data_IF_419000977569
#
_entry.id   IF_419000977569
#
_cell.length_a   1.000
_cell.length_b   1.000
_cell.length_c   1.000
_cell.angle_alpha   90.00
_cell.angle_beta   90.00
_cell.angle_gamma   90.00
#
_symmetry.space_group_name_H-M   'P 1'
#
loop_
_entity.id
_entity.type
_entity.pdbx_description
1 polymer ?
#
# COMPACT_ATOMS: atom_id res chain seq x y z
N UNK A 1 -7.38 -27.94 -8.80
CA UNK A 1 -7.16 -29.13 -8.55
C UNK A 1 -7.80 -29.29 -7.28
N UNK A 2 -9.56 -30.41 -7.02
CA UNK A 2 -9.98 -30.81 -5.95
C UNK A 2 -8.87 -31.43 -4.86
N UNK A 3 -8.65 -30.56 -3.80
CA UNK A 3 -8.14 -31.28 -2.53
C UNK A 3 -8.60 -32.26 -1.93
N UNK A 4 -8.23 -33.53 -1.53
CA UNK A 4 -8.55 -34.02 -0.33
C UNK A 4 -9.51 -33.55 0.78
N UNK A 5 -10.49 -33.73 1.23
CA UNK A 5 -11.13 -32.82 2.34
C UNK A 5 -10.50 -33.50 4.17
N UNK A 6 -9.45 -33.04 4.11
CA UNK A 6 -8.52 -33.59 5.36
C UNK A 6 -8.09 -32.36 6.31
N UNK A 7 -8.16 -32.63 7.37
CA UNK A 7 -7.63 -31.38 8.66
C UNK A 7 -6.62 -30.86 7.84
N UNK A 8 -5.53 -31.01 7.43
CA UNK A 8 -3.90 -30.75 6.97
C UNK A 8 -4.68 -29.39 5.74
N UNK A 9 -5.58 -29.96 5.12
CA UNK A 9 -6.04 -28.56 3.61
C UNK A 9 -7.33 -28.15 4.08
N UNK A 10 -7.32 -27.27 5.60
CA UNK A 10 -8.26 -26.79 5.87
C UNK A 10 -7.15 -25.59 6.42
N UNK A 11 -7.96 -23.87 5.98
CA UNK A 11 -7.58 -22.95 6.93
C UNK A 11 -7.19 -22.84 8.32
N UNK A 12 -8.09 -23.61 8.91
CA UNK A 12 -7.93 -23.13 10.54
C UNK A 12 -6.83 -24.53 11.14
N UNK A 13 -6.45 -25.16 10.37
CA UNK A 13 -4.89 -26.28 10.80
C UNK A 13 -3.60 -25.65 10.65
N UNK A 14 -3.10 -25.45 11.40
CA UNK A 14 -1.43 -25.10 11.66
C UNK A 14 -0.87 -25.66 12.46
N UNK A 15 0.79 -25.66 12.29
CA UNK A 15 1.64 -26.43 12.50
C UNK A 15 3.14 -25.68 12.81
N UNK A 16 3.56 -26.08 13.95
CA UNK A 16 4.57 -25.30 14.33
C UNK A 16 5.67 -25.32 13.21
N UNK A 17 6.84 -24.22 13.16
CA UNK A 17 8.14 -24.54 12.18
C UNK A 17 8.83 -25.56 12.44
N UNK A 18 8.99 -26.10 13.05
CA UNK A 18 9.93 -27.49 13.91
C UNK A 18 9.10 -28.89 13.58
N UNK A 19 7.63 -28.73 13.26
CA UNK A 19 7.11 -29.83 12.87
C UNK A 19 6.74 -29.97 11.53
N UNK A 20 7.58 -28.84 10.30
CA UNK A 20 6.88 -28.76 9.10
C UNK A 20 7.10 -29.99 8.15
N UNK A 21 8.00 -31.18 8.39
CA UNK A 21 8.31 -32.26 8.19
C UNK A 21 7.10 -33.34 8.53
N UNK A 22 6.54 -32.86 9.32
CA UNK A 22 5.65 -33.96 10.00
C UNK A 22 4.26 -33.52 10.22
N UNK A 23 3.19 -34.67 9.41
CA UNK A 23 1.65 -34.51 9.43
C UNK A 23 1.13 -33.93 10.74
N UNK A 24 1.52 -33.32 11.93
CA UNK A 24 1.03 -32.77 13.21
C UNK A 24 1.08 -31.39 13.54
N UNK A 25 -0.09 -30.91 13.47
CA UNK A 25 -0.81 -29.64 13.69
C UNK A 25 -2.14 -29.93 15.03
N UNK A 26 -2.32 -28.22 14.71
CA UNK A 26 -3.72 -27.93 15.90
C UNK A 26 -4.81 -27.63 15.01
N UNK A 27 -5.99 -27.56 15.71
CA UNK A 27 -7.37 -26.40 14.84
C UNK A 27 -6.89 -25.17 15.92
N UNK A 28 -6.52 -24.08 15.11
CA UNK A 28 -6.86 -23.32 15.52
C UNK A 28 -8.17 -22.66 16.34
N UNK A 29 -9.51 -22.96 15.77
CA UNK A 29 -10.83 -23.06 16.25
C UNK A 29 -10.51 -23.76 17.90
N UNK A 30 -9.79 -24.07 18.15
CA UNK A 30 -9.84 -24.50 19.59
C UNK A 30 -9.34 -22.96 20.73
N UNK A 31 -10.72 -23.17 21.68
CA UNK A 31 -10.30 -21.97 22.29
C UNK A 31 -9.34 -21.65 23.07
N UNK A 32 -8.29 -23.11 23.43
CA UNK A 32 -6.80 -23.43 24.23
C UNK A 32 -5.71 -22.57 24.04
N UNK A 33 -5.91 -22.28 22.12
CA UNK A 33 -5.26 -21.61 21.30
C UNK A 33 -5.64 -20.01 21.46
N UNK A 34 -6.78 -19.39 21.75
CA UNK A 34 -7.29 -18.33 21.44
C UNK A 34 -6.20 -16.96 21.75
N UNK A 35 -5.94 -17.48 23.55
CA UNK A 35 -4.90 -16.61 23.96
C UNK A 35 -3.65 -16.45 23.88
N UNK A 36 -3.03 -16.94 22.84
CA UNK A 36 -2.07 -17.21 22.01
C UNK A 36 -1.92 -16.61 20.39
N UNK A 37 -2.86 -16.42 19.90
CA UNK A 37 -3.51 -16.28 18.38
C UNK A 37 -2.65 -15.54 17.83
N UNK A 38 -2.34 -14.18 18.54
CA UNK A 38 -1.78 -13.17 17.81
C UNK A 38 -0.29 -12.92 17.31
N UNK A 39 0.60 -13.74 18.66
CA UNK A 39 1.91 -14.62 19.03
C UNK A 39 2.33 -15.95 17.68
N UNK A 40 0.99 -16.68 17.76
CA UNK A 40 1.35 -18.08 16.74
C UNK A 40 1.12 -17.25 16.00
N UNK A 41 0.32 -16.28 15.41
CA UNK A 41 0.16 -16.12 13.99
C UNK A 41 1.60 -14.85 13.65
N UNK A 42 2.10 -14.59 14.42
CA UNK A 42 3.22 -13.49 14.32
C UNK A 42 4.61 -14.04 13.77
N UNK A 43 5.06 -15.02 14.75
CA UNK A 43 5.95 -15.80 14.60
C UNK A 43 6.34 -17.05 14.21
N UNK A 44 4.96 -17.34 13.63
CA UNK A 44 4.30 -18.44 12.49
C UNK A 44 5.17 -20.10 13.43
N UNK A 45 5.07 -19.85 14.76
CA UNK A 45 5.18 -21.19 15.72
C UNK A 45 4.61 -21.23 16.82
N UNK A 46 4.82 -22.23 17.60
CA UNK A 46 4.23 -22.43 18.69
C UNK A 46 4.80 -22.45 20.53
N UNK A 47 5.80 -21.07 20.34
CA UNK A 47 6.92 -21.09 21.04
C UNK A 47 6.26 -20.70 22.23
N UNK A 48 5.43 -19.46 22.81
CA UNK A 48 4.73 -19.13 23.96
C UNK A 48 3.84 -20.40 24.42
N UNK A 49 3.12 -21.21 23.85
CA UNK A 49 2.71 -22.32 23.91
C UNK A 49 2.60 -23.59 23.99
N UNK A 50 4.11 -24.12 23.99
CA UNK A 50 4.62 -25.35 23.28
C UNK A 50 4.06 -26.82 23.63
N UNK A 51 4.12 -26.61 24.84
CA UNK A 51 3.54 -27.94 25.79
C UNK A 51 2.22 -27.88 25.23
N UNK A 52 1.60 -27.00 25.36
CA UNK A 52 -0.15 -26.79 24.79
C UNK A 52 -0.34 -27.47 23.51
N UNK A 53 0.45 -26.87 22.74
CA UNK A 53 1.02 -27.42 21.13
C UNK A 53 1.07 -29.00 21.06
N UNK A 54 1.82 -29.56 21.57
CA UNK A 54 2.43 -30.79 21.90
C UNK A 54 1.71 -32.07 22.64
N UNK A 55 0.37 -31.45 23.25
CA UNK A 55 -0.30 -32.04 24.05
C UNK A 55 -1.36 -32.60 23.11
N UNK A 56 -1.75 -31.16 22.44
CA UNK A 56 -3.26 -31.06 21.10
C UNK A 56 -3.07 -31.40 20.15
N UNK A 57 -1.64 -31.57 19.51
CA UNK A 57 -1.13 -31.79 17.81
C UNK A 57 -1.78 -33.62 17.67
N UNK A 58 -2.22 -32.92 16.70
CA UNK A 58 -3.10 -34.35 15.84
C UNK A 58 -2.17 -34.27 14.54
N UNK A 59 -2.64 -35.86 13.80
CA UNK A 59 -2.20 -36.13 12.96
C UNK A 59 -2.96 -34.93 11.45
N UNK A 60 -2.73 -34.48 10.92
CA UNK A 60 -3.01 -33.48 10.01
C UNK A 60 -4.20 -34.38 8.67
N UNK A 61 -3.75 -35.86 8.35
CA UNK A 61 -4.82 -36.96 7.62
C UNK A 61 -5.88 -37.01 7.82
N UNK A 62 -6.61 -36.94 9.00
CA UNK A 62 -8.02 -37.07 9.39
C UNK A 62 -8.82 -36.27 8.21
N UNK A 63 -9.92 -37.41 8.42
CA UNK A 63 -10.91 -36.75 7.67
C UNK A 63 -11.60 -35.24 8.34
N UNK A 64 -11.66 -33.98 7.27
CA UNK A 64 -12.20 -32.99 7.38
C UNK A 64 -13.82 -33.04 8.50
N UNK A 65 -14.05 -32.35 9.80
CA UNK A 65 -14.87 -32.23 10.29
C UNK A 65 -16.09 -30.91 9.61
N UNK A 66 -16.95 -30.55 10.58
CA UNK A 66 -18.11 -29.80 10.00
C UNK A 66 -17.84 -28.39 9.92
N UNK A 67 -16.71 -27.76 10.61
CA UNK A 67 -15.93 -26.28 10.58
C UNK A 67 -15.09 -26.41 9.60
N UNK A 68 -15.14 -27.55 8.72
CA UNK A 68 -13.62 -27.47 7.39
C UNK A 68 -14.17 -26.46 6.70
N UNK A 69 -12.78 -25.14 5.92
CA UNK A 69 -12.78 -24.25 5.61
C UNK A 69 -11.70 -24.27 4.77
N UNK A 70 -12.12 -24.44 3.76
CA UNK A 70 -11.23 -24.73 2.56
C UNK A 70 -10.45 -23.53 2.00
N UNK A 71 -8.73 -23.73 2.10
CA UNK A 71 -8.10 -23.04 2.21
C UNK A 71 -7.71 -22.08 0.35
N UNK A 72 -7.53 -20.53 0.62
CA UNK A 72 -7.71 -19.77 -0.61
C UNK A 72 -6.51 -20.66 -1.52
N UNK A 73 -6.54 -21.01 -2.65
CA UNK A 73 -4.99 -20.89 -3.23
C UNK A 73 -4.65 -20.00 -4.10
N UNK A 74 -3.36 -19.30 -4.07
CA UNK A 74 -3.00 -18.87 -4.92
C UNK A 74 -2.39 -19.24 -5.94
N UNK A 75 -2.75 -19.20 -7.45
CA UNK A 75 -1.18 -19.14 -8.41
C UNK A 75 -0.22 -18.24 -8.26
N UNK A 76 0.76 -18.60 -8.11
CA UNK A 76 1.95 -17.76 -8.29
C UNK A 76 2.53 -18.13 -9.67
N UNK A 77 2.92 -16.75 -9.98
CA UNK A 77 3.28 -16.99 -11.59
C UNK A 77 4.51 -18.00 -11.56
N UNK A 78 4.65 -18.50 -12.60
CA UNK A 78 5.81 -19.60 -12.56
C UNK A 78 7.41 -19.05 -12.74
N UNK A 79 7.68 -17.82 -13.04
CA UNK A 79 8.76 -17.22 -12.92
C UNK A 79 8.84 -16.38 -11.55
N UNK A 80 8.32 -16.15 -10.91
CA UNK A 80 8.59 -15.60 -9.33
C UNK A 80 9.20 -16.54 -8.30
N UNK A 81 9.95 -15.71 -7.41
CA UNK A 81 10.60 -16.42 -6.71
C UNK A 81 9.31 -16.51 -5.17
N UNK A 82 9.09 -17.64 -5.06
CA UNK A 82 7.62 -17.99 -3.96
C UNK A 82 8.02 -17.04 -2.81
N UNK A 83 9.38 -16.67 -2.59
CA UNK A 83 9.39 -15.89 -1.37
C UNK A 83 9.47 -14.68 -1.49
N UNK A 84 9.58 -14.01 -2.69
CA UNK A 84 9.47 -12.99 -3.05
C UNK A 84 7.86 -12.59 -3.15
N UNK A 85 7.36 -13.82 -3.65
CA UNK A 85 6.15 -13.77 -3.91
C UNK A 85 5.20 -13.22 -2.50
N UNK A 86 5.31 -14.19 -1.75
CA UNK A 86 4.77 -14.07 -0.18
C UNK A 86 4.99 -12.79 0.11
N UNK A 87 6.38 -12.20 0.23
CA UNK A 87 6.85 -10.91 0.69
C UNK A 87 6.23 -9.74 0.61
N UNK A 88 5.57 -9.60 -1.09
CA UNK A 88 5.24 -8.78 -1.32
C UNK A 88 3.30 -8.56 -1.22
N UNK A 89 2.64 -9.96 -1.23
CA UNK A 89 1.66 -10.16 -0.81
C UNK A 89 1.31 -9.77 0.69
N UNK A 90 2.48 -10.12 1.63
CA UNK A 90 2.23 -9.62 3.06
C UNK A 90 2.21 -8.03 3.13
N UNK A 91 3.11 -7.41 2.45
CA UNK A 91 3.25 -6.25 2.49
C UNK A 91 2.42 -5.13 1.90
N UNK A 92 1.42 -5.72 0.85
CA UNK A 92 0.27 -5.10 0.60
C UNK A 92 -1.13 -5.32 1.20
N UNK A 93 -0.81 -6.06 1.88
CA UNK A 93 -1.79 -6.31 2.89
C UNK A 93 -1.50 -6.06 4.45
N UNK A 94 -0.18 -5.30 4.73
CA UNK A 94 0.32 -5.23 6.12
C UNK A 94 -0.20 -3.42 6.49
N UNK A 95 -1.22 -3.80 8.15
CA UNK A 95 -1.61 -2.55 8.62
C UNK A 95 -0.70 -1.22 8.44
N UNK A 96 -0.74 0.08 8.12
CA UNK A 96 0.46 0.62 7.87
C UNK A 96 0.04 2.42 9.05
N UNK A 97 -1.26 2.07 9.20
CA UNK A 97 -1.67 3.26 10.33
C UNK A 97 -0.69 4.10 11.21
N UNK A 98 0.34 3.08 11.59
CA UNK A 98 1.27 3.93 12.15
C UNK A 98 2.25 4.61 11.64
N UNK A 99 2.42 4.19 10.36
CA UNK A 99 3.51 4.66 9.55
C UNK A 99 2.27 6.41 8.89
N UNK A 100 1.09 6.02 8.66
CA UNK A 100 0.77 7.24 8.11
C UNK A 100 0.38 8.40 9.16
N UNK A 101 0.68 7.80 10.61
CA UNK A 101 0.35 9.02 11.47
C UNK A 101 1.47 9.89 11.80
N UNK A 102 3.15 8.92 11.52
CA UNK A 102 4.11 9.75 11.63
C UNK A 102 4.45 10.57 10.32
N UNK A 103 3.57 11.00 9.15
CA UNK A 103 3.05 11.76 8.05
C UNK A 103 2.86 13.02 8.77
N UNK A 104 2.10 13.31 9.86
CA UNK A 104 1.40 14.32 10.12
C UNK A 104 2.33 15.46 11.19
N UNK A 105 3.71 13.99 11.70
CA UNK A 105 4.67 14.80 12.78
C UNK A 105 5.63 16.22 12.45
N UNK A 106 5.36 16.58 13.76
CA UNK A 106 6.03 18.30 13.68
C UNK A 106 7.61 18.19 13.55
N UNK A 107 8.50 17.08 13.08
CA UNK A 107 9.33 17.13 12.68
C UNK A 107 9.89 16.57 11.52
N UNK A 108 10.37 17.64 10.40
CA UNK A 108 10.52 16.88 9.05
C UNK A 108 11.07 15.41 8.93
N UNK A 109 12.10 15.40 9.75
CA UNK A 109 12.91 14.04 9.99
C UNK A 109 11.77 13.25 9.76
N UNK A 110 11.45 12.79 10.71
CA UNK A 110 10.07 11.88 10.97
C UNK A 110 9.43 11.97 9.81
N UNK A 111 8.76 12.85 9.18
CA UNK A 111 7.98 12.85 8.21
C UNK A 111 8.64 12.68 7.04
N UNK A 112 9.48 12.52 6.53
CA UNK A 112 10.62 12.59 5.50
C UNK A 112 10.87 10.96 5.32
N UNK A 113 11.36 10.09 6.62
CA UNK A 113 11.40 8.73 6.70
C UNK A 113 9.97 8.42 6.88
N UNK A 114 8.86 8.56 7.34
CA UNK A 114 7.24 8.51 6.69
C UNK A 114 6.87 8.28 5.49
N UNK A 115 7.35 9.31 4.59
CA UNK A 115 7.26 9.62 3.69
C UNK A 115 7.91 7.99 2.57
N UNK A 116 9.09 7.93 2.80
CA UNK A 116 10.22 7.30 2.15
C UNK A 116 9.34 5.51 2.35
N UNK A 117 8.63 5.35 3.71
CA UNK A 117 8.43 3.79 3.97
C UNK A 117 7.15 4.05 3.47
N UNK A 118 5.89 4.71 3.52
CA UNK A 118 4.74 4.69 3.26
C UNK A 118 4.78 4.41 1.30
N UNK A 119 5.70 5.01 0.56
CA UNK A 119 6.09 5.47 -0.77
C UNK A 119 6.04 3.42 -1.00
N UNK A 120 7.19 2.85 -0.27
CA UNK A 120 7.24 1.46 -0.86
C UNK A 120 5.47 0.35 -0.63
N UNK A 121 4.93 0.72 0.44
CA UNK A 121 3.87 0.27 0.30
C UNK A 121 3.06 0.76 -0.86
N UNK A 122 2.99 2.00 -1.29
CA UNK A 122 2.04 2.76 -2.31
C UNK A 122 2.69 2.05 -3.18
N UNK A 123 3.98 1.55 -4.06
CA UNK A 123 4.46 1.31 -4.74
C UNK A 123 3.86 -0.59 -5.06
N UNK A 124 4.29 -1.78 -4.23
CA UNK A 124 3.68 -2.38 -3.75
C UNK A 124 1.80 -2.72 -3.91
N UNK A 125 1.34 -1.81 -3.71
CA UNK A 125 -0.17 -1.68 -4.06
C UNK A 125 -0.87 -2.01 -2.79
N UNK A 126 -0.13 -1.67 -1.63
CA UNK A 126 -1.35 -1.18 -0.48
C UNK A 126 -2.37 -0.52 -0.59
N UNK A 127 -3.47 -0.66 -0.09
CA UNK A 127 -4.32 0.71 -0.50
C UNK A 127 -4.60 1.46 0.65
N UNK A 128 -4.23 1.41 2.22
CA UNK A 128 -4.40 2.49 2.53
C UNK A 128 -3.26 3.03 3.13
N UNK A 129 -2.14 2.42 2.47
CA UNK A 129 -1.02 3.42 2.12
C UNK A 129 -0.76 4.11 0.85
N UNK A 130 -1.48 4.05 -0.20
CA UNK A 130 -2.19 5.01 -1.15
C UNK A 130 -2.71 6.33 -0.59
N UNK A 131 -4.06 5.57 0.30
CA UNK A 131 -4.78 6.50 0.67
C UNK A 131 -4.44 7.91 1.61
N UNK A 132 -3.53 7.33 2.93
CA UNK A 132 -2.92 7.72 3.29
C UNK A 132 -2.33 8.86 3.00
N UNK A 133 -1.34 8.44 1.90
CA UNK A 133 -0.22 9.27 1.10
C UNK A 133 -1.07 10.76 0.30
N UNK A 134 -1.66 9.77 0.34
CA UNK A 134 -3.62 11.62 -0.92
C UNK A 134 -3.45 12.22 0.12
N UNK A 135 -4.29 11.65 1.41
CA UNK A 135 -4.74 12.38 2.37
C UNK A 135 -3.71 13.07 2.80
N UNK A 136 -2.48 12.83 2.92
CA UNK A 136 -1.41 13.91 3.67
C UNK A 136 -1.49 14.70 2.61
N UNK A 137 -0.94 14.29 1.53
CA UNK A 137 -0.40 15.49 0.30
C UNK A 137 -2.05 16.53 0.44
N UNK A 138 -3.38 15.90 0.14
CA UNK A 138 -3.81 16.92 0.12
C UNK A 138 -4.15 18.04 1.22
N UNK A 139 -3.32 17.70 2.31
CA UNK A 139 -4.12 18.27 3.78
C UNK A 139 -3.12 19.43 3.95
N UNK A 140 -1.38 19.51 2.81
CA UNK A 140 -0.65 20.20 2.96
C UNK A 140 -0.89 21.71 2.31
N UNK A 141 -0.60 22.65 3.06
CA UNK A 141 -0.51 24.45 2.78
C UNK A 141 0.01 24.71 0.98
N UNK A 142 0.48 25.73 0.75
CA UNK A 142 0.88 25.94 -0.24
C UNK A 142 2.99 25.77 0.27
N UNK A 143 3.07 25.65 -0.74
CA UNK A 143 4.55 25.23 -1.09
C UNK A 143 5.43 26.57 -1.08
N UNK A 144 5.81 26.94 0.50
CA UNK A 144 6.80 28.04 -0.06
C UNK A 144 8.27 28.30 0.28
N UNK A 145 8.42 27.16 0.31
CA UNK A 145 10.45 26.51 1.00
C UNK A 145 10.69 25.69 -0.35
N UNK A 146 11.81 25.50 -0.59
CA UNK A 146 12.66 24.50 -1.10
C UNK A 146 12.25 22.79 -0.42
N UNK A 147 12.42 23.30 0.58
CA UNK A 147 12.22 22.05 1.55
C UNK A 147 10.91 21.46 1.18
N UNK A 148 9.81 22.05 1.16
CA UNK A 148 8.34 21.79 0.84
C UNK A 148 8.19 21.02 -0.90
N UNK A 149 9.09 21.76 -1.52
CA UNK A 149 9.33 21.41 -2.98
C UNK A 149 9.97 20.00 -2.75
N UNK A 150 10.84 19.80 -2.27
CA UNK A 150 11.32 18.60 -2.24
C UNK A 150 10.45 17.23 -2.11
N UNK A 151 10.00 17.55 -0.46
CA UNK A 151 9.08 16.59 0.36
C UNK A 151 7.72 16.35 -1.23
N UNK A 152 7.46 17.26 -1.69
CA UNK A 152 6.13 17.31 -2.33
C UNK A 152 6.46 16.63 -4.02
N UNK A 153 7.89 16.41 -4.43
CA UNK A 153 8.45 16.04 -5.75
C UNK A 153 8.26 14.41 -5.26
N UNK A 154 9.19 14.45 -3.67
CA UNK A 154 8.84 12.75 -3.57
C UNK A 154 7.95 11.90 -3.26
N UNK A 155 6.64 12.83 -2.88
CA UNK A 155 5.50 12.41 -2.55
C UNK A 155 5.00 11.87 -4.36
N UNK A 156 4.89 13.38 -4.78
CA UNK A 156 4.27 12.62 -6.76
C UNK A 156 5.07 11.98 -7.49
N UNK A 157 6.74 11.53 -7.22
CA UNK A 157 7.21 10.49 -7.86
C UNK A 157 6.49 9.03 -7.03
N UNK A 158 6.09 9.01 -5.64
CA UNK A 158 5.64 7.95 -5.29
C UNK A 158 4.58 7.69 -5.80
N UNK A 159 3.66 8.75 -6.15
CA UNK A 159 2.38 8.34 -6.93
C UNK A 159 2.04 7.88 -8.01
N UNK A 160 3.54 7.91 -8.66
CA UNK A 160 3.38 7.80 -10.55
C UNK A 160 3.35 6.43 -10.81
N UNK A 161 2.84 5.27 -9.99
CA UNK A 161 2.21 4.10 -10.39
C UNK A 161 0.86 4.25 -10.22
N UNK A 162 0.54 5.28 -9.57
CA UNK A 162 -0.87 5.61 -9.66
C UNK A 162 -1.49 6.90 -10.70
N UNK A 163 -1.07 7.13 -11.39
CA UNK A 163 -1.49 8.49 -12.44
C UNK A 163 -2.29 8.03 -13.11
N UNK A 164 -3.05 6.31 -13.24
CA UNK A 164 -4.67 6.80 -13.63
C UNK A 164 -5.75 6.64 -12.79
N UNK A 165 -4.99 6.84 -11.77
CA UNK A 165 -6.24 6.78 -10.57
C UNK A 165 -6.88 8.35 -10.46
N UNK A 166 -8.06 8.22 -10.31
CA UNK A 166 -8.54 10.11 -10.46
C UNK A 166 -8.29 10.79 -8.98
N UNK A 167 -7.98 10.44 -8.20
CA UNK A 167 -7.88 10.85 -6.75
C UNK A 167 -6.22 11.26 -7.04
N UNK A 168 -5.42 10.59 -7.75
CA UNK A 168 -3.84 11.17 -7.75
C UNK A 168 -3.59 12.20 -9.30
N UNK A 169 -4.52 11.94 -9.91
CA UNK A 169 -4.82 13.58 -10.96
C UNK A 169 -5.77 14.62 -9.80
N UNK A 170 -6.82 14.68 -9.28
CA UNK A 170 -7.06 15.34 -8.14
C UNK A 170 -6.13 16.49 -7.48
N UNK A 171 -5.06 15.41 -6.82
CA UNK A 171 -4.28 16.19 -6.03
C UNK A 171 -3.22 16.77 -6.61
N UNK A 172 -2.41 16.01 -8.30
CA UNK A 172 -2.01 17.11 -8.78
C UNK A 172 -2.17 18.11 -9.42
N UNK A 173 -3.23 18.29 -9.41
CA UNK A 173 -4.37 19.86 -9.88
C UNK A 173 -4.49 20.24 -8.77
N UNK A 174 -4.64 19.98 -7.58
CA UNK A 174 -4.68 20.49 -6.65
C UNK A 174 -3.26 21.29 -5.68
N UNK A 175 -2.39 20.17 -6.21
CA UNK A 175 -1.32 21.20 -6.09
C UNK A 175 -0.91 22.55 -6.66
N UNK A 176 -1.18 22.36 -8.21
CA UNK A 176 -1.37 23.25 -9.31
C UNK A 176 -2.04 24.78 -8.76
N UNK A 177 -3.23 24.27 -7.86
CA UNK A 177 -4.24 25.36 -7.87
C UNK A 177 -3.40 25.91 -6.52
N UNK A 178 -3.12 25.52 -5.11
CA UNK A 178 -2.88 26.15 -4.09
C UNK A 178 -0.95 26.91 -4.12
N UNK A 179 -0.14 26.43 -4.88
CA UNK A 179 1.31 26.48 -5.00
C UNK A 179 1.63 28.09 -5.76
N UNK A 180 1.73 28.91 -5.53
CA UNK A 180 2.39 30.12 -6.47
C UNK A 180 3.61 29.52 -7.30
N UNK A 181 3.18 29.88 -8.68
CA UNK A 181 3.92 29.21 -9.76
C UNK A 181 5.24 30.35 -9.73
N UNK A 182 6.65 29.88 -9.30
CA UNK A 182 7.27 30.87 -8.98
C UNK A 182 8.57 30.13 -9.29
N UNK A 183 10.01 30.60 -9.07
CA UNK A 183 11.22 30.10 -9.42
C UNK A 183 11.63 29.19 -7.87
N UNK A 184 11.10 29.00 -7.16
CA UNK A 184 11.34 28.21 -5.92
C UNK A 184 10.34 27.00 -6.35
N UNK A 185 9.19 27.06 -7.05
CA UNK A 185 8.60 26.11 -7.27
C UNK A 185 8.26 25.28 -8.56
N UNK A 186 9.19 26.20 -9.78
CA UNK A 186 9.47 25.66 -10.59
C UNK A 186 9.36 24.32 -11.07
N UNK A 187 10.59 23.90 -10.07
CA UNK A 187 10.80 22.48 -10.42
C UNK A 187 9.26 21.39 -10.07
N UNK A 188 8.61 21.47 -8.78
CA UNK A 188 7.55 21.00 -8.89
C UNK A 188 6.66 20.86 -9.76
N UNK A 189 6.09 22.23 -10.53
CA UNK A 189 5.48 22.30 -11.32
C UNK A 189 5.33 21.84 -12.60
N UNK A 190 6.89 21.56 -13.17
CA UNK A 190 7.22 20.95 -13.73
C UNK A 190 7.45 19.15 -13.92
N UNK A 191 7.53 19.00 -12.95
CA UNK A 191 7.22 17.33 -12.26
C UNK A 191 5.64 17.00 -12.75
N UNK A 192 4.82 18.19 -12.05
CA UNK A 192 3.77 17.71 -12.00
C UNK A 192 2.95 17.70 -13.23
N UNK A 193 3.31 19.16 -13.95
CA UNK A 193 2.93 18.84 -15.44
C UNK A 193 3.16 17.60 -16.78
N UNK A 194 4.54 17.13 -16.55
CA UNK A 194 4.84 16.25 -16.72
C UNK A 194 4.04 15.10 -16.65
N UNK A 195 3.93 14.42 -15.23
CA UNK A 195 2.82 13.45 -14.84
C UNK A 195 1.55 13.75 -15.64
N UNK A 196 1.19 14.71 -15.46
CA UNK A 196 -0.44 15.06 -15.93
C UNK A 196 -0.20 14.55 -17.54
N UNK A 197 0.97 14.98 -17.98
CA UNK A 197 0.86 14.74 -19.51
C UNK A 197 0.85 13.40 -20.11
N UNK A 198 0.85 11.93 -18.84
CA UNK A 198 0.98 10.71 -19.00
C UNK A 198 -0.18 10.31 -18.86
N UNK A 199 -1.45 10.80 -18.25
CA UNK A 199 -2.79 10.55 -17.56
C UNK A 199 -3.57 10.23 -18.79
N UNK A 200 -4.26 9.62 -18.76
CA UNK A 200 -5.62 9.61 -20.00
C UNK A 200 -6.42 11.11 -19.74
N UNK A 201 -6.66 11.07 -21.42
CA UNK A 201 -6.55 12.40 -21.59
C UNK A 201 -7.84 12.92 -21.22
N UNK A 202 -8.98 11.95 -21.05
CA UNK A 202 -10.25 12.30 -20.49
C UNK A 202 -10.53 12.81 -19.11
N UNK A 203 -9.55 12.14 -18.42
CA UNK A 203 -9.71 12.40 -17.03
C UNK A 203 -8.65 13.81 -16.66
N UNK A 204 -8.03 14.21 -17.47
CA UNK A 204 -6.80 15.51 -17.26
C UNK A 204 -7.95 16.54 -17.99
N UNK A 205 -8.55 16.60 -19.29
CA UNK A 205 -8.99 17.67 -19.80
C UNK A 205 -9.49 18.65 -18.89
N UNK A 206 -11.30 18.09 -18.62
CA UNK A 206 -11.89 19.22 -17.65
C UNK A 206 -11.39 19.85 -16.58
N UNK A 207 -10.63 19.01 -15.52
CA UNK A 207 -9.78 19.53 -14.79
C UNK A 207 -8.76 20.44 -15.02
N UNK A 208 -8.02 20.63 -16.00
CA UNK A 208 -7.00 20.82 -16.23
C UNK A 208 -7.09 22.61 -17.34
N UNK A 209 -8.87 22.47 -18.21
CA UNK A 209 -9.40 23.58 -18.34
C UNK A 209 -10.15 24.69 -17.04
N UNK A 210 -10.24 23.73 -16.04
CA UNK A 210 -10.99 24.74 -14.58
C UNK A 210 -10.07 24.94 -14.00
N UNK A 211 -8.76 24.47 -14.18
CA UNK A 211 -7.84 25.14 -13.56
C UNK A 211 -7.15 26.41 -14.23
N UNK A 212 -7.12 26.67 -15.83
CA UNK A 212 -7.40 28.30 -16.37
C UNK A 212 -8.16 29.13 -16.19
N UNK A 213 -9.02 28.54 -16.11
CA UNK A 213 -10.41 29.68 -15.75
C UNK A 213 -10.56 30.38 -14.10
N UNK A 214 -10.34 29.22 -12.92
CA UNK A 214 -9.84 29.25 -12.05
C UNK A 214 -8.72 30.49 -11.11
N UNK A 215 -7.55 30.23 -12.39
CA UNK A 215 -6.20 30.75 -11.67
C UNK A 215 -5.60 31.96 -12.99
N UNK A 216 -4.98 32.68 -13.09
CA UNK A 216 -4.31 33.83 -13.59
C UNK A 216 -2.77 32.70 -13.51
N UNK A 217 -2.33 32.34 -15.02
CA UNK A 217 -1.19 32.22 -15.04
C UNK A 217 -0.53 32.90 -16.20
N UNK A 218 1.06 33.34 -16.03
CA UNK A 218 1.37 33.65 -17.23
C UNK A 218 1.46 32.63 -18.15
N UNK A 219 1.41 33.71 -19.36
CA UNK A 219 0.88 33.04 -20.88
C UNK A 219 1.99 31.87 -21.36
N UNK A 220 3.14 31.77 -20.82
CA UNK A 220 4.37 30.71 -21.11
C UNK A 220 3.64 29.59 -20.50
N UNK A 221 3.18 29.39 -19.19
CA UNK A 221 2.43 28.56 -17.96
C UNK A 221 1.10 27.95 -18.68
N UNK A 222 0.30 28.97 -19.09
CA UNK A 222 -0.87 28.51 -19.42
C UNK A 222 -1.06 27.86 -20.92
N UNK A 223 -0.53 28.69 -21.56
CA UNK A 223 0.72 27.41 -23.27
C UNK A 223 0.92 26.15 -22.66
N UNK A 224 1.84 25.54 -22.04
CA UNK A 224 2.36 24.27 -21.28
C UNK A 224 1.29 23.55 -20.47
N UNK A 225 0.43 24.37 -19.90
CA UNK A 225 -1.32 23.21 -19.79
C UNK A 225 -2.02 23.70 -21.07
N UNK A 226 -2.13 24.35 -21.80
CA UNK A 226 -2.95 23.63 -22.98
C UNK A 226 -2.86 22.34 -23.99
N UNK A 227 -1.53 22.69 -23.90
CA UNK A 227 -0.62 21.65 -24.58
C UNK A 227 -0.35 20.32 -24.05
N UNK A 228 -0.98 20.46 -23.24
CA UNK A 228 -1.36 18.99 -22.32
C UNK A 228 -3.10 18.40 -22.55
N UNK A 229 -3.45 19.54 -22.62
CA UNK A 229 -5.15 19.10 -23.19
C UNK A 229 -4.93 19.04 -24.41
N UNK A 230 -4.16 19.12 -24.97
CA UNK A 230 -4.44 18.77 -26.41
C UNK A 230 -4.71 19.74 -27.36
N UNK A 231 -4.93 21.13 -26.86
CA UNK A 231 -5.55 22.60 -27.25
C UNK A 231 -4.34 23.84 -27.80
#
# INVERSE_FOLDING_TARGET
MEQDKICQNCSSFFQDSRDFNTDFGVCMNDEAFEPFLDEIIGNDDFSNCHDMYRKKRFGGGKEACSQYEEPEIIEIPDDEDVNTYILFEKMKHQNVDEIIKYLYNSNNEIVNKAISSISTYVRIGNKDAYEGLINYYMSLDSAVSLEDVYIRMNIVDSLSTKESEQNTIEAYVNELVRTPSNNTTRQLYSLILKRLGKCPEEMIQEPLLQLLEKRQYSYKMRKRIMEIVGI
#
